data_IF_701427146568
#
_entry.id   IF_701427146568
#
_cell.length_a   1.000
_cell.length_b   1.000
_cell.length_c   1.000
_cell.angle_alpha   90.00
_cell.angle_beta   90.00
_cell.angle_gamma   90.00
#
_symmetry.space_group_name_H-M   'P 1'
#
loop_
_entity.id
_entity.type
_entity.pdbx_description
1 polymer ?
#
# COMPACT_ATOMS: atom_id res chain seq x y z
N UNK A 1 8.30 -17.90 28.75
CA UNK A 1 7.86 -18.03 27.45
C UNK A 1 7.84 -17.04 26.72
N UNK A 2 8.32 -17.17 25.19
CA UNK A 2 8.67 -15.91 24.71
C UNK A 2 7.72 -16.23 23.21
N UNK A 3 7.07 -15.46 22.68
CA UNK A 3 5.98 -15.85 21.60
C UNK A 3 6.45 -14.54 20.85
N UNK A 4 7.22 -14.86 20.01
CA UNK A 4 7.95 -13.79 18.80
C UNK A 4 7.96 -13.85 17.66
N UNK A 5 7.61 -12.73 16.61
CA UNK A 5 8.04 -12.94 15.28
C UNK A 5 9.10 -11.93 14.01
N UNK A 6 9.64 -12.23 13.77
CA UNK A 6 9.99 -13.90 12.94
C UNK A 6 11.07 -14.26 13.45
N UNK A 7 11.98 -13.87 14.20
CA UNK A 7 13.18 -13.86 14.86
C UNK A 7 13.39 -14.28 16.17
N UNK A 8 13.88 -14.37 16.92
CA UNK A 8 14.37 -14.57 18.33
C UNK A 8 15.07 -13.31 19.17
N UNK A 9 14.16 -12.24 18.53
CA UNK A 9 15.13 -11.39 19.34
C UNK A 9 15.25 -10.60 20.51
N UNK A 10 13.66 -10.75 21.00
CA UNK A 10 13.73 -10.47 22.52
C UNK A 10 14.22 -11.78 23.29
N UNK A 11 14.11 -13.03 22.96
CA UNK A 11 14.67 -13.91 23.87
C UNK A 11 16.11 -14.33 23.89
N UNK A 12 16.97 -13.45 22.66
CA UNK A 12 18.42 -13.42 22.51
C UNK A 12 18.77 -12.49 23.85
N UNK A 13 18.18 -11.92 23.92
CA UNK A 13 18.42 -10.15 25.05
C UNK A 13 17.89 -10.64 26.36
N UNK A 14 17.46 -11.75 26.69
CA UNK A 14 16.91 -11.81 28.25
C UNK A 14 18.26 -12.46 28.72
N UNK A 15 18.73 -12.21 29.92
CA UNK A 15 19.61 -12.31 30.74
C UNK A 15 20.04 -13.83 31.28
N UNK A 16 18.51 -14.52 32.33
CA UNK A 16 18.63 -15.64 32.50
C UNK A 16 17.95 -16.42 31.54
N UNK A 17 18.82 -17.27 30.21
CA UNK A 17 18.28 -17.58 29.35
C UNK A 17 17.84 -19.38 29.79
N UNK A 18 18.52 -20.16 31.14
CA UNK A 18 18.22 -21.28 31.38
C UNK A 18 16.56 -21.15 31.66
N UNK A 19 16.06 -19.94 32.33
CA UNK A 19 15.06 -20.61 32.80
C UNK A 19 13.75 -19.41 31.28
N UNK A 20 14.21 -19.51 30.25
CA UNK A 20 13.58 -18.76 28.82
C UNK A 20 13.22 -19.89 27.91
N UNK A 21 11.88 -20.00 27.60
CA UNK A 21 11.41 -21.01 26.19
C UNK A 21 10.90 -19.95 25.32
N UNK A 22 11.50 -20.36 23.91
CA UNK A 22 11.44 -19.94 22.90
C UNK A 22 11.27 -20.39 21.52
N UNK A 23 11.85 -19.82 20.89
CA UNK A 23 12.19 -20.22 19.61
C UNK A 23 13.30 -20.97 19.51
N UNK A 24 14.89 -20.38 20.29
CA UNK A 24 15.85 -20.86 20.24
C UNK A 24 15.67 -22.04 21.18
N UNK A 25 14.82 -22.40 21.94
CA UNK A 25 14.49 -23.69 23.19
C UNK A 25 13.96 -24.72 22.44
N UNK A 26 13.27 -24.48 21.08
CA UNK A 26 12.47 -25.10 20.42
C UNK A 26 11.23 -25.13 20.98
N UNK A 27 10.79 -23.96 22.11
CA UNK A 27 9.00 -24.37 22.61
C UNK A 27 8.45 -23.74 21.14
N UNK A 28 8.87 -23.19 20.34
CA UNK A 28 8.65 -22.22 19.72
C UNK A 28 9.30 -22.79 18.20
N UNK A 29 8.52 -23.02 16.91
CA UNK A 29 8.93 -22.77 15.62
C UNK A 29 9.60 -21.78 15.31
N UNK A 30 11.12 -22.01 15.24
CA UNK A 30 12.04 -21.41 14.49
C UNK A 30 11.23 -20.48 12.84
N UNK A 31 10.32 -20.90 12.41
CA UNK A 31 10.22 -20.05 11.21
C UNK A 31 8.77 -20.33 11.01
N UNK A 32 7.86 -19.07 10.19
CA UNK A 32 6.68 -19.08 10.09
C UNK A 32 5.95 -18.22 11.13
N UNK A 33 4.79 -18.31 10.64
CA UNK A 33 3.78 -17.35 11.24
C UNK A 33 2.97 -17.98 12.78
N UNK A 34 2.86 -17.13 13.93
CA UNK A 34 2.02 -17.34 14.69
C UNK A 34 1.04 -17.47 15.00
N UNK A 35 0.36 -18.55 13.99
CA UNK A 35 -1.04 -18.85 14.16
C UNK A 35 -1.62 -19.75 15.62
N UNK A 36 -3.26 -19.46 16.07
CA UNK A 36 -3.44 -20.20 17.39
C UNK A 36 -3.03 -21.30 17.83
N UNK A 37 -3.25 -22.58 16.88
CA UNK A 37 -2.60 -23.41 16.76
C UNK A 37 -1.54 -23.88 16.78
N UNK A 38 -0.61 -22.89 16.56
CA UNK A 38 1.10 -23.10 17.07
C UNK A 38 1.51 -22.78 18.22
N UNK A 39 0.36 -21.24 18.64
CA UNK A 39 0.16 -20.88 20.19
C UNK A 39 -0.43 -21.93 21.22
N UNK A 40 -1.15 -22.67 21.12
CA UNK A 40 -1.57 -23.31 21.75
C UNK A 40 -0.88 -24.53 22.24
N UNK A 41 0.34 -25.10 20.93
CA UNK A 41 1.07 -26.23 20.98
C UNK A 41 2.14 -25.93 21.77
N UNK A 42 3.11 -24.78 21.41
CA UNK A 42 4.12 -23.86 22.23
C UNK A 42 4.15 -23.58 23.36
N UNK A 43 2.42 -23.19 23.87
CA UNK A 43 2.18 -23.04 25.80
C UNK A 43 2.04 -24.75 26.24
N UNK A 44 1.55 -25.82 25.20
CA UNK A 44 1.43 -26.78 25.82
C UNK A 44 2.92 -27.32 26.33
N UNK A 45 3.62 -27.47 25.64
CA UNK A 45 5.09 -27.72 25.63
C UNK A 45 5.82 -27.04 27.33
N UNK A 46 4.85 -25.50 26.81
CA UNK A 46 6.11 -25.12 27.95
C UNK A 46 5.59 -25.52 29.23
N UNK A 47 4.36 -25.50 29.53
CA UNK A 47 3.30 -26.18 30.44
C UNK A 47 4.16 -27.21 31.24
N UNK A 48 3.74 -28.41 29.95
CA UNK A 48 4.40 -29.81 30.36
C UNK A 48 5.77 -29.72 31.30
N UNK A 49 7.08 -28.86 30.60
CA UNK A 49 8.35 -28.33 30.70
C UNK A 49 8.51 -28.06 32.18
N UNK A 50 7.63 -27.25 32.58
CA UNK A 50 6.86 -26.60 33.82
C UNK A 50 6.47 -27.34 35.10
N UNK A 51 6.24 -28.54 34.45
CA UNK A 51 5.62 -29.66 35.77
C UNK A 51 4.22 -28.85 36.38
N UNK A 52 4.07 -28.49 35.26
CA UNK A 52 2.32 -28.46 35.42
C UNK A 52 1.64 -29.07 35.21
N UNK A 53 0.22 -29.58 35.17
CA UNK A 53 -0.21 -30.41 35.17
C UNK A 53 -1.03 -30.24 34.27
N UNK A 54 -1.01 -30.61 32.87
CA UNK A 54 -2.04 -30.67 32.29
C UNK A 54 -3.23 -30.34 32.05
N UNK A 55 -4.32 -29.16 32.04
CA UNK A 55 -5.88 -29.05 31.49
C UNK A 55 -5.70 -29.42 30.49
N UNK A 56 -6.33 -30.64 30.13
CA UNK A 56 -6.69 -30.92 28.96
C UNK A 56 -8.14 -30.00 28.30
N UNK A 57 -7.18 -29.01 27.29
CA UNK A 57 -8.34 -28.23 26.85
C UNK A 57 -9.17 -29.18 25.84
N UNK A 58 -10.67 -29.37 25.85
CA UNK A 58 -11.56 -29.87 25.66
C UNK A 58 -11.43 -29.12 23.94
N UNK A 59 -11.12 -29.75 22.65
CA UNK A 59 -11.65 -29.53 21.59
C UNK A 59 -12.72 -28.84 20.90
N UNK A 60 -13.28 -27.77 20.97
CA UNK A 60 -14.56 -27.00 20.77
C UNK A 60 -15.03 -27.85 19.47
N UNK A 61 -16.71 -28.58 19.93
CA UNK A 61 -16.96 -29.04 18.59
C UNK A 61 -17.06 -28.03 17.85
N UNK A 62 -17.54 -27.14 18.24
CA UNK A 62 -17.49 -25.83 16.91
C UNK A 62 -16.49 -25.44 16.17
N UNK A 63 -15.45 -25.99 16.70
CA UNK A 63 -13.56 -25.45 15.76
C UNK A 63 -13.56 -26.76 14.61
N UNK A 64 -13.94 -27.81 15.23
CA UNK A 64 -13.65 -28.70 14.64
C UNK A 64 -14.85 -28.89 12.89
N UNK A 65 -16.06 -28.49 13.28
CA UNK A 65 -17.16 -28.48 12.44
C UNK A 65 -16.83 -26.88 11.28
N UNK A 66 -16.47 -25.71 12.31
CA UNK A 66 -16.13 -24.57 11.57
C UNK A 66 -14.83 -25.24 10.58
N UNK A 67 -14.06 -25.80 10.55
CA UNK A 67 -12.52 -26.37 9.97
C UNK A 67 -13.20 -27.20 9.04
N UNK A 68 -13.70 -28.42 9.25
CA UNK A 68 -14.47 -28.66 7.91
C UNK A 68 -15.51 -28.06 7.40
N UNK A 69 -16.11 -27.05 7.14
CA UNK A 69 -16.72 -26.12 6.49
C UNK A 69 -15.79 -25.54 5.76
N UNK A 70 -14.88 -25.16 6.15
CA UNK A 70 -14.09 -24.22 5.42
C UNK A 70 -13.47 -25.42 4.51
N UNK A 71 -12.77 -25.97 4.89
CA UNK A 71 -11.90 -27.50 3.81
C UNK A 71 -13.00 -27.74 3.07
N UNK A 72 -13.86 -27.43 3.06
CA UNK A 72 -15.34 -28.20 2.09
C UNK A 72 -15.74 -27.25 1.28
N UNK A 73 -15.90 -25.84 1.95
CA UNK A 73 -16.25 -25.55 1.00
C UNK A 73 -15.24 -24.55 -0.21
N UNK A 74 -13.86 -24.96 -0.14
CA UNK A 74 -13.30 -24.55 -1.09
C UNK A 74 -12.88 -23.26 -1.72
N UNK A 75 -13.00 -22.23 -0.99
CA UNK A 75 -12.82 -21.03 -0.74
C UNK A 75 -11.92 -20.54 -1.72
N UNK A 76 -11.81 -20.04 -3.07
CA UNK A 76 -10.79 -19.71 -3.75
C UNK A 76 -9.87 -18.25 -2.85
N UNK A 77 -8.69 -19.20 -2.82
CA UNK A 77 -7.54 -17.82 -2.62
C UNK A 77 -8.14 -16.52 -3.07
N UNK A 78 -8.10 -15.16 -1.92
CA UNK A 78 -8.15 -13.86 -2.19
C UNK A 78 -6.66 -13.00 -1.83
N UNK A 79 -6.20 -12.75 -3.22
CA UNK A 79 -4.98 -11.70 -2.87
C UNK A 79 -5.60 -10.80 -1.73
N UNK A 80 -4.72 -10.09 -1.28
CA UNK A 80 -4.74 -8.57 -1.05
C UNK A 80 -4.81 -7.92 -1.80
N UNK A 81 -5.93 -6.94 -1.52
CA UNK A 81 -5.61 -5.63 -2.38
C UNK A 81 -6.07 -4.54 -1.75
N UNK A 82 -5.83 -3.00 -2.24
CA UNK A 82 -6.30 -1.97 -2.15
C UNK A 82 -7.77 -1.72 -1.88
N UNK A 83 -8.06 -1.08 -0.90
CA UNK A 83 -9.82 -0.60 -0.74
C UNK A 83 -10.39 0.09 -1.58
N UNK A 84 -11.74 -0.46 -1.44
CA UNK A 84 -12.38 0.58 -2.72
C UNK A 84 -12.12 1.96 -2.58
N UNK A 85 -12.45 2.87 -3.80
CA UNK A 85 -12.01 3.86 -3.61
C UNK A 85 -10.43 4.73 -2.48
N UNK A 86 -9.78 3.64 -2.90
CA UNK A 86 -8.13 3.88 -2.24
C UNK A 86 -7.96 4.98 -3.15
N UNK A 87 -7.10 6.40 -2.63
CA UNK A 87 -6.21 7.03 -3.62
C UNK A 87 -4.87 6.42 -4.32
N UNK A 88 -4.23 5.76 -3.48
CA UNK A 88 -3.20 5.17 -3.97
C UNK A 88 -3.35 4.01 -5.14
N UNK A 89 -4.88 3.57 -5.37
CA UNK A 89 -5.84 3.01 -6.60
C UNK A 89 -5.70 3.94 -7.98
N UNK A 90 -6.00 5.19 -7.64
CA UNK A 90 -6.20 6.23 -8.73
C UNK A 90 -4.36 6.71 -9.30
N UNK A 91 -3.15 6.65 -8.37
CA UNK A 91 -2.32 7.00 -8.13
C UNK A 91 -1.70 6.13 -9.55
N UNK A 92 -1.52 4.46 -8.90
CA UNK A 92 -1.11 3.73 -9.79
C UNK A 92 -2.14 3.36 -10.89
N UNK A 93 -2.89 3.31 -11.06
CA UNK A 93 -3.81 3.53 -12.48
C UNK A 93 -3.31 4.41 -13.11
N UNK A 94 -2.90 6.23 -12.41
CA UNK A 94 -2.45 6.94 -13.40
C UNK A 94 -0.81 6.95 -14.07
N UNK A 95 -0.35 6.76 -13.22
CA UNK A 95 1.14 5.84 -13.23
C UNK A 95 1.49 5.00 -14.43
N UNK A 96 0.35 3.93 -14.37
CA UNK A 96 0.71 3.05 -15.67
C UNK A 96 0.05 3.42 -16.91
N UNK A 97 -0.96 3.97 -16.89
CA UNK A 97 -1.06 4.83 -18.07
C UNK A 97 -0.54 6.12 -18.29
N UNK A 98 0.43 7.04 -17.56
CA UNK A 98 1.47 8.19 -18.24
C UNK A 98 2.61 6.75 -18.68
N UNK A 99 3.10 5.73 -18.25
CA UNK A 99 4.09 4.66 -18.07
C UNK A 99 4.04 3.50 -18.09
N UNK A 100 3.56 3.06 -19.58
CA UNK A 100 3.39 1.42 -19.31
C UNK A 100 4.45 0.62 -19.63
N UNK A 101 5.51 1.10 -19.57
CA UNK A 101 6.50 0.58 -19.45
C UNK A 101 8.05 1.18 -18.51
N UNK A 102 7.84 1.61 -17.75
CA UNK A 102 8.56 1.90 -16.94
C UNK A 102 9.14 0.91 -16.16
N UNK A 103 10.12 1.25 -15.20
CA UNK A 103 10.41 0.54 -13.96
C UNK A 103 9.96 1.28 -12.69
N UNK A 104 9.29 0.41 -11.78
CA UNK A 104 8.85 0.43 -10.83
C UNK A 104 9.32 0.65 -9.27
N UNK A 105 10.40 1.03 -8.53
CA UNK A 105 10.64 0.75 -7.44
C UNK A 105 9.58 1.31 -6.52
N UNK A 106 9.85 0.47 -5.58
CA UNK A 106 8.73 1.33 -4.59
C UNK A 106 9.09 0.69 -2.79
N UNK A 107 8.84 0.35 -1.50
CA UNK A 107 8.96 0.20 -0.76
C UNK A 107 7.49 0.09 0.14
N UNK A 108 7.44 0.05 1.53
CA UNK A 108 6.34 -0.99 2.39
C UNK A 108 5.81 0.06 2.79
N UNK A 109 4.33 -0.32 2.61
CA UNK A 109 2.71 0.16 2.97
C UNK A 109 1.94 -0.36 2.03
N UNK A 110 0.91 0.23 2.06
CA UNK A 110 -0.77 -0.09 1.53
C UNK A 110 -0.41 0.06 0.14
N UNK A 111 0.79 1.15 -0.55
CA UNK A 111 1.42 0.84 -2.08
C UNK A 111 1.95 -0.59 -2.40
N UNK A 112 2.53 -1.37 -1.23
CA UNK A 112 3.40 -2.32 -1.69
C UNK A 112 1.90 -3.31 -2.46
N UNK A 113 0.59 -2.86 -2.62
CA UNK A 113 -0.01 -3.64 -3.30
C UNK A 113 -0.45 -3.16 -4.42
N UNK A 114 0.17 -2.37 -5.00
CA UNK A 114 0.17 -1.49 -6.34
C UNK A 114 1.27 -3.03 -7.14
N UNK A 115 2.22 -3.68 -6.33
CA UNK A 115 2.41 -5.16 -7.46
C UNK A 115 1.41 -5.88 -7.57
N UNK A 116 -0.09 -6.14 -7.68
CA UNK A 116 -0.77 -6.66 -8.10
C UNK A 116 -1.11 -5.89 -8.91
N UNK A 117 -0.76 -4.45 -9.01
CA UNK A 117 -1.31 -3.63 -10.55
C UNK A 117 -0.54 -3.59 -11.74
N UNK A 118 0.70 -4.19 -11.11
CA UNK A 118 1.89 -4.57 -12.28
C UNK A 118 2.53 -3.09 -12.66
N UNK A 119 2.77 -2.04 -11.07
CA UNK A 119 3.41 -0.68 -10.93
C UNK A 119 4.07 -0.76 -9.83
N UNK A 120 4.41 -1.68 -9.27
CA UNK A 120 5.37 -2.04 -8.55
C UNK A 120 6.15 -3.10 -8.45
N UNK A 121 7.21 -3.24 -8.69
CA UNK A 121 8.32 -3.97 -9.39
C UNK A 121 9.73 -4.56 -8.17
N UNK A 122 9.93 -3.58 -7.15
CA UNK A 122 10.96 -3.87 -6.37
C UNK A 122 10.10 -3.38 -4.78
N UNK A 123 10.00 -4.37 -3.56
CA UNK A 123 10.07 -3.84 -2.36
C UNK A 123 10.81 -4.57 -1.42
N UNK A 124 11.85 -3.85 -0.79
CA UNK A 124 12.87 -4.04 -0.09
C UNK A 124 12.40 -4.31 1.67
N UNK A 125 12.48 -2.73 1.77
CA UNK A 125 12.48 -1.93 3.27
C UNK A 125 11.93 -0.82 2.98
N UNK A 126 11.45 -0.14 4.45
CA UNK A 126 10.86 1.01 3.76
C UNK A 126 11.74 2.33 3.90
N UNK A 127 11.60 3.13 2.79
CA UNK A 127 12.89 3.75 2.47
C UNK A 127 13.30 3.50 1.20
N UNK A 128 13.62 2.23 1.03
CA UNK A 128 14.40 1.62 -0.20
C UNK A 128 13.59 2.54 -2.08
N UNK A 129 12.42 2.61 -1.83
CA UNK A 129 11.93 2.98 -2.99
C UNK A 129 13.15 4.08 -4.15
N UNK A 130 13.46 5.56 -3.23
CA UNK A 130 14.35 6.10 -3.62
C UNK A 130 15.65 6.13 -4.33
N UNK A 131 15.73 4.61 -3.01
CA UNK A 131 17.79 4.36 -3.21
C UNK A 131 17.66 3.23 -3.91
N UNK A 132 17.02 2.33 -4.81
CA UNK A 132 16.65 1.62 -5.47
C UNK A 132 16.64 2.69 -6.93
N UNK A 133 15.81 3.47 -7.14
CA UNK A 133 15.37 4.44 -8.07
C UNK A 133 17.22 4.85 -8.39
N UNK A 134 17.76 5.45 -7.56
CA UNK A 134 18.71 6.03 -7.85
C UNK A 134 20.12 5.09 -8.18
N UNK A 135 19.88 3.83 -7.44
CA UNK A 135 20.99 3.31 -7.74
C UNK A 135 20.60 2.70 -9.78
N UNK A 136 19.61 2.29 -10.09
CA UNK A 136 18.63 2.06 -11.13
C UNK A 136 19.33 2.99 -12.39
N UNK A 137 19.21 4.48 -12.08
CA UNK A 137 19.58 5.62 -12.77
C UNK A 137 20.65 5.33 -13.06
N UNK A 138 21.74 5.10 -11.81
CA UNK A 138 23.28 5.34 -12.24
C UNK A 138 23.72 3.87 -13.07
N UNK A 139 23.12 2.95 -12.94
CA UNK A 139 23.06 1.62 -13.86
C UNK A 139 22.97 1.58 -15.06
N UNK A 140 22.36 2.67 -15.39
CA UNK A 140 21.30 2.57 -17.04
C UNK A 140 22.27 3.69 -17.83
N UNK A 141 22.29 4.73 -16.48
CA UNK A 141 23.60 5.51 -17.57
C UNK A 141 24.91 5.03 -18.07
N UNK A 142 25.17 3.98 -17.23
CA UNK A 142 26.57 3.41 -17.74
C UNK A 142 26.18 2.37 -19.13
N UNK A 143 24.78 1.60 -18.93
CA UNK A 143 24.36 1.05 -19.89
C UNK A 143 23.83 1.67 -21.45
N UNK A 144 23.78 2.83 -20.85
CA UNK A 144 23.10 4.09 -22.21
C UNK A 144 21.52 3.39 -22.34
N UNK A 145 20.66 2.89 -20.81
CA UNK A 145 19.57 2.47 -21.26
C UNK A 145 19.09 3.91 -21.06
N UNK A 146 17.33 4.15 -21.53
CA UNK A 146 16.94 5.42 -21.11
C UNK A 146 15.18 5.33 -20.69
N UNK A 147 15.22 4.26 -20.29
CA UNK A 147 14.13 3.48 -19.59
C UNK A 147 13.50 4.69 -18.72
N UNK A 148 12.16 5.07 -18.98
CA UNK A 148 11.69 5.56 -17.41
C UNK A 148 11.60 4.93 -15.87
N UNK A 149 12.05 5.65 -14.83
CA UNK A 149 12.10 5.02 -13.71
C UNK A 149 10.93 5.91 -13.19
N UNK A 150 9.99 5.27 -12.18
CA UNK A 150 9.29 5.86 -11.35
C UNK A 150 8.92 5.18 -10.03
N UNK A 151 9.31 5.96 -9.04
CA UNK A 151 9.77 5.81 -7.71
C UNK A 151 8.32 5.82 -6.87
N UNK A 152 7.68 5.18 -6.45
CA UNK A 152 6.91 5.49 -5.31
C UNK A 152 7.03 5.18 -3.85
N UNK A 153 6.65 6.10 -2.99
CA UNK A 153 6.80 5.98 -1.56
C UNK A 153 5.93 6.63 -0.73
N UNK A 154 5.08 5.98 0.37
CA UNK A 154 4.10 6.74 1.42
C UNK A 154 4.67 7.89 1.68
N UNK A 155 4.07 8.51 2.19
CA UNK A 155 4.40 10.29 3.31
C UNK A 155 4.74 10.08 3.91
N UNK A 156 4.17 8.95 5.24
CA UNK A 156 5.22 8.58 6.17
C UNK A 156 6.61 8.18 6.33
N UNK A 157 6.49 7.30 5.33
CA UNK A 157 7.75 6.65 5.11
C UNK A 157 9.03 7.69 4.56
N UNK A 158 8.59 8.95 3.95
CA UNK A 158 8.78 9.71 3.80
C UNK A 158 9.72 10.82 4.53
N UNK A 159 8.98 10.81 5.41
CA UNK A 159 9.54 11.78 6.57
C UNK A 159 10.36 10.90 7.96
N UNK A 160 10.14 9.59 7.68
CA UNK A 160 10.71 8.97 8.53
C UNK A 160 11.82 8.56 7.86
N UNK A 161 12.11 8.35 6.63
CA UNK A 161 13.60 7.50 5.83
C UNK A 161 13.80 7.82 4.61
N UNK A 162 12.58 8.42 3.99
CA UNK A 162 12.75 8.88 2.56
C UNK A 162 13.50 9.90 2.17
N UNK A 163 13.58 11.14 2.83
CA UNK A 163 14.01 12.26 3.30
C UNK A 163 15.67 12.13 2.91
N UNK A 164 16.12 11.57 3.63
CA UNK A 164 17.91 11.17 3.61
C UNK A 164 18.48 10.77 2.09
N UNK A 165 17.44 9.79 1.58
CA UNK A 165 17.75 9.41 0.29
C UNK A 165 17.13 10.16 -0.32
N UNK A 166 16.31 11.35 -0.74
CA UNK A 166 16.07 12.32 -1.43
C UNK A 166 17.20 12.91 -1.46
N UNK A 167 17.53 13.55 -0.53
CA UNK A 167 18.86 14.18 -0.70
C UNK A 167 19.87 14.03 -1.35
N UNK A 168 20.34 12.74 -1.17
CA UNK A 168 21.61 11.80 -2.09
C UNK A 168 20.94 11.74 -2.96
N UNK A 169 19.98 11.74 -3.50
CA UNK A 169 19.73 11.02 -5.13
C UNK A 169 19.64 12.43 -5.70
N UNK A 170 18.97 13.35 -5.05
CA UNK A 170 19.31 14.99 -5.97
C UNK A 170 20.68 15.11 -6.18
N UNK A 171 21.50 15.09 -4.79
CA UNK A 171 23.13 15.22 -4.91
C UNK A 171 23.73 14.73 -5.48
N UNK A 172 24.09 13.80 -5.95
CA UNK A 172 24.33 12.82 -7.33
C UNK A 172 23.72 12.74 -8.80
N UNK A 173 22.95 13.85 -8.36
CA UNK A 173 22.53 13.70 -10.16
C UNK A 173 21.45 12.65 -10.88
N UNK A 174 20.52 12.37 -9.81
CA UNK A 174 19.91 10.98 -10.17
C UNK A 174 18.68 11.73 -10.88
N UNK A 175 17.80 11.17 -11.75
CA UNK A 175 16.91 11.34 -12.77
C UNK A 175 16.20 10.50 -12.90
N UNK A 176 14.72 10.33 -12.29
CA UNK A 176 13.65 9.84 -12.32
C UNK A 176 12.28 10.45 -11.66
N UNK A 177 11.90 10.15 -11.55
CA UNK A 177 9.78 10.75 -10.80
C UNK A 177 9.65 9.69 -9.36
N UNK A 178 9.72 10.56 -8.87
CA UNK A 178 9.43 10.00 -7.24
C UNK A 178 8.02 10.56 -7.39
N UNK A 179 6.81 9.46 -7.01
CA UNK A 179 5.59 9.90 -6.39
C UNK A 179 5.37 9.44 -5.34
N UNK A 180 5.36 10.47 -4.00
CA UNK A 180 4.71 10.51 -2.59
C UNK A 180 3.47 10.58 -3.01
N UNK A 181 2.85 9.20 -2.24
CA UNK A 181 1.56 8.83 -1.95
C UNK A 181 0.97 9.27 -0.95
N UNK A 182 0.50 10.73 -0.58
CA UNK A 182 0.11 11.24 0.78
C UNK A 182 -1.34 11.50 0.56
N UNK A 183 -1.32 10.25 1.58
CA UNK A 183 -2.43 10.03 2.26
C UNK A 183 -3.22 10.86 4.02
N UNK A 184 -2.48 11.31 4.06
CA UNK A 184 -2.31 11.58 5.80
C UNK A 184 -2.05 11.37 6.80
N UNK A 185 -1.78 9.93 6.78
CA UNK A 185 -1.97 8.87 7.73
C UNK A 185 -0.89 8.14 7.53
N UNK A 186 -0.25 6.89 8.60
CA UNK A 186 -0.12 5.64 8.34
C UNK A 186 -0.88 4.17 8.43
N UNK A 187 -0.95 4.86 7.63
CA UNK A 187 -2.65 3.69 7.10
C UNK A 187 -2.62 2.09 7.66
N UNK A 188 -1.50 1.71 6.83
CA UNK A 188 -1.25 0.07 7.23
C UNK A 188 -1.31 -0.56 8.51
N UNK A 189 -0.77 -0.14 9.72
CA UNK A 189 -0.13 -0.06 10.84
C UNK A 189 -1.35 0.06 11.69
N UNK A 190 -2.75 1.12 11.73
CA UNK A 190 -3.13 1.64 12.60
C UNK A 190 -3.55 3.10 12.60
N UNK A 191 -3.42 3.82 11.52
CA UNK A 191 -3.52 5.28 11.40
C UNK A 191 -3.12 5.99 12.30
N UNK A 192 -1.93 5.38 12.16
CA UNK A 192 -0.83 6.52 13.24
C UNK A 192 -1.18 7.75 12.58
N UNK A 193 -0.56 8.87 13.46
CA UNK A 193 -0.24 10.73 12.94
C UNK A 193 1.18 10.59 12.07
N UNK A 194 1.35 11.02 11.19
CA UNK A 194 2.39 11.92 10.49
C UNK A 194 3.29 13.12 11.52
N UNK A 195 4.27 13.52 10.85
CA UNK A 195 4.33 14.95 10.92
C UNK A 195 3.84 16.02 10.41
N UNK A 196 2.96 16.14 9.80
CA UNK A 196 2.14 16.70 9.20
C UNK A 196 0.87 17.31 9.67
N UNK A 197 0.33 16.39 10.85
CA UNK A 197 -0.70 16.82 11.93
C UNK A 197 -0.06 17.81 12.76
N UNK A 198 -1.37 18.62 13.86
CA UNK A 198 -0.92 19.80 14.48
C UNK A 198 -1.22 19.32 15.36
N UNK A 199 -1.76 17.83 16.02
CA UNK A 199 -1.38 17.35 17.02
C UNK A 199 -0.31 15.73 16.96
N UNK A 200 0.57 15.51 18.23
CA UNK A 200 1.29 13.84 18.58
C UNK A 200 0.36 12.74 18.92
N UNK A 201 1.00 11.88 19.06
CA UNK A 201 0.25 10.39 19.00
C UNK A 201 -0.37 10.79 20.63
N UNK A 202 -0.54 11.44 21.71
CA UNK A 202 -1.05 11.70 22.41
C UNK A 202 -1.86 12.46 22.72
N UNK A 203 -1.84 13.15 21.63
CA UNK A 203 -3.03 14.39 21.64
C UNK A 203 -2.38 15.79 21.72
N UNK A 204 -1.59 15.75 22.26
CA UNK A 204 -0.79 17.19 22.88
C UNK A 204 -0.35 17.95 21.44
N UNK A 205 -0.68 19.29 21.12
CA UNK A 205 -0.22 19.87 20.28
C UNK A 205 0.85 20.06 19.51
N UNK A 206 1.02 19.67 18.55
CA UNK A 206 2.33 19.90 17.54
C UNK A 206 2.26 20.83 16.07
N UNK A 207 3.67 21.18 15.89
CA UNK A 207 4.21 21.56 14.57
C UNK A 207 3.46 21.02 13.59
N UNK A 208 2.84 21.20 12.61
CA UNK A 208 2.76 20.25 11.80
C UNK A 208 3.97 20.66 10.75
N UNK A 209 4.65 19.57 9.92
CA UNK A 209 5.83 20.08 9.00
C UNK A 209 4.97 19.84 7.49
N UNK A 210 4.77 20.36 6.53
CA UNK A 210 4.40 20.24 5.17
C UNK A 210 5.48 19.62 4.53
N UNK A 211 4.91 18.52 3.83
CA UNK A 211 5.77 17.39 3.15
C UNK A 211 6.24 17.98 2.03
N UNK A 212 5.79 19.43 1.07
CA UNK A 212 6.65 20.01 0.29
C UNK A 212 7.58 20.75 0.53
N UNK A 213 7.73 21.33 2.00
CA UNK A 213 8.41 22.30 2.12
C UNK A 213 9.80 21.52 2.57
N UNK A 214 9.63 19.85 3.20
CA UNK A 214 10.61 19.04 3.12
C UNK A 214 11.17 18.67 1.99
N UNK A 215 10.76 18.22 1.12
CA UNK A 215 11.01 18.05 -0.55
C UNK A 215 11.48 19.18 -0.59
N UNK A 216 11.40 19.93 -0.81
CA UNK A 216 12.06 21.71 -1.05
C UNK A 216 13.30 21.75 -0.84
N UNK A 217 13.57 21.04 1.16
CA UNK A 217 14.34 21.88 1.45
C UNK A 217 15.82 20.47 1.23
N UNK A 218 15.10 19.39 0.65
CA UNK A 218 16.52 18.46 -0.34
C UNK A 218 16.79 18.99 -1.38
N UNK A 219 16.33 19.96 -1.94
CA UNK A 219 17.16 20.54 -3.23
C UNK A 219 16.27 19.97 -4.68
N UNK A 220 15.15 19.55 -4.19
CA UNK A 220 13.87 19.41 -5.31
C UNK A 220 13.28 20.53 -6.45
N UNK A 221 14.01 21.04 -7.79
CA UNK A 221 13.48 21.88 -8.57
C UNK A 221 12.08 22.25 -8.89
N UNK A 222 11.65 20.29 -9.58
CA UNK A 222 10.38 20.07 -10.05
C UNK A 222 9.59 19.79 -8.98
N UNK A 223 8.60 19.88 -8.32
CA UNK A 223 7.70 20.03 -7.16
C UNK A 223 6.67 20.03 -7.96
N UNK A 224 5.26 18.86 -7.75
CA UNK A 224 3.58 19.15 -8.06
C UNK A 224 3.10 18.59 -7.07
N UNK A 225 1.96 19.11 -6.77
CA UNK A 225 0.96 18.25 -5.98
C UNK A 225 -0.33 18.20 -7.16
N UNK A 226 -0.82 17.33 -7.33
CA UNK A 226 -1.86 17.32 -7.79
C UNK A 226 -2.91 15.29 -6.74
N UNK A 227 -4.55 15.84 -7.12
CA UNK A 227 -5.58 15.12 -6.76
C UNK A 227 -5.48 13.83 -6.99
N UNK A 228 -4.92 12.33 -7.00
CA UNK A 228 -5.06 11.50 -7.76
C UNK A 228 -6.41 10.87 -8.22
N UNK A 229 -7.84 11.69 -8.11
CA UNK A 229 -8.68 11.50 -8.22
C UNK A 229 -8.84 12.17 -9.19
N UNK A 230 -8.88 13.21 -9.55
CA UNK A 230 -8.48 13.81 -11.05
C UNK A 230 -7.50 13.00 -12.18
N UNK A 231 -7.56 11.87 -12.58
CA UNK A 231 -6.81 10.94 -13.49
C UNK A 231 -6.38 11.96 -13.94
N UNK A 232 -6.71 12.99 -15.17
CA UNK A 232 -6.01 13.57 -16.32
C UNK A 232 -5.40 14.50 -16.00
N UNK A 233 -5.43 15.54 -15.20
CA UNK A 233 -4.22 16.05 -14.57
C UNK A 233 -3.22 15.41 -13.64
N UNK A 234 -3.61 14.17 -13.18
CA UNK A 234 -2.22 13.64 -12.37
C UNK A 234 -1.68 13.04 -13.63
N UNK A 235 -2.16 12.31 -14.90
CA UNK A 235 -1.16 11.61 -16.20
C UNK A 235 -0.61 12.85 -16.39
N UNK A 236 -1.21 14.11 -16.91
CA UNK A 236 -0.42 15.15 -17.18
C UNK A 236 1.10 15.78 -16.70
N UNK A 237 0.36 15.52 -15.47
CA UNK A 237 1.61 16.47 -14.55
C UNK A 237 2.95 14.78 -14.15
N UNK A 238 2.68 14.05 -14.39
CA UNK A 238 3.21 12.79 -14.37
C UNK A 238 4.68 12.61 -15.81
N UNK A 239 3.88 13.06 -16.74
CA UNK A 239 4.62 13.08 -17.87
C UNK A 239 5.30 14.83 -18.28
N UNK A 240 4.78 15.71 -17.49
CA UNK A 240 5.58 16.91 -17.30
C UNK A 240 6.84 16.61 -16.30
N UNK A 241 6.49 16.05 -15.35
CA UNK A 241 7.99 15.26 -14.28
C UNK A 241 8.84 14.69 -15.31
N UNK A 242 8.44 13.88 -15.90
CA UNK A 242 9.11 12.97 -16.55
C UNK A 242 10.18 13.76 -17.74
N UNK A 243 9.59 14.80 -18.17
CA UNK A 243 10.19 15.67 -19.16
C UNK A 243 11.12 16.16 -18.80
N UNK A 244 11.00 17.12 -17.65
CA UNK A 244 12.00 18.04 -16.60
C UNK A 244 12.64 16.39 -16.61
N UNK A 245 12.54 15.39 -15.37
CA UNK A 245 13.65 14.62 -15.35
C UNK A 245 14.47 14.18 -16.18
N UNK A 246 13.88 14.20 -17.33
CA UNK A 246 14.92 13.29 -18.49
C UNK A 246 15.88 14.26 -19.86
N UNK A 247 15.50 15.73 -18.97
CA UNK A 247 16.08 16.55 -19.52
C UNK A 247 17.90 17.12 -19.12
N UNK A 248 18.52 17.60 -19.79
CA UNK A 248 19.72 17.83 -19.74
C UNK A 248 20.30 18.22 -18.56
N UNK A 249 19.59 19.46 -18.32
CA UNK A 249 19.37 20.02 -16.77
C UNK A 249 18.80 19.32 -15.73
N UNK A 250 18.03 17.91 -15.92
CA UNK A 250 16.85 17.54 -15.04
C UNK A 250 17.61 17.11 -14.01
N UNK A 251 16.67 16.95 -12.56
CA UNK A 251 17.27 15.75 -11.73
C UNK A 251 15.84 15.00 -10.92
N UNK A 252 15.97 14.51 -10.10
CA UNK A 252 14.87 14.28 -9.27
C UNK A 252 13.66 14.75 -9.49
N UNK A 253 12.43 14.68 -9.90
CA UNK A 253 10.89 15.15 -10.37
C UNK A 253 9.93 14.64 -9.05
N UNK A 254 9.46 15.87 -8.42
CA UNK A 254 8.51 15.19 -7.46
C UNK A 254 7.15 15.37 -7.45
N UNK A 255 6.45 14.24 -7.53
CA UNK A 255 4.84 14.59 -7.59
C UNK A 255 4.07 13.95 -6.38
N UNK A 256 3.61 14.74 -5.12
CA UNK A 256 2.70 14.58 -4.52
C UNK A 256 1.52 13.86 -4.77
N UNK A 257 1.12 13.08 -4.56
CA UNK A 257 -0.34 12.77 -4.81
C UNK A 257 -1.42 13.15 -3.94
N UNK A 258 -1.71 13.50 -3.41
CA UNK A 258 -2.09 13.77 -2.23
C UNK A 258 -3.77 13.70 -1.96
N UNK A 259 -4.55 13.16 -1.68
CA UNK A 259 -5.37 12.62 -1.06
C UNK A 259 -5.98 11.57 0.21
N UNK A 260 -6.58 12.33 1.14
CA UNK A 260 -6.58 11.51 2.57
C UNK A 260 -7.00 10.41 1.85
N UNK A 261 -6.67 9.47 3.59
CA UNK A 261 -7.32 7.98 3.26
C UNK A 261 -8.74 8.09 3.73
N UNK A 262 -9.65 7.14 2.74
CA UNK A 262 -11.13 7.37 3.17
C UNK A 262 -11.17 6.36 4.72
N UNK A 263 -10.21 5.69 4.84
CA UNK A 263 -10.79 4.96 6.32
C UNK A 263 -10.54 5.71 7.44
N UNK A 264 -10.00 6.89 7.55
CA UNK A 264 -9.26 7.73 8.30
C UNK A 264 -10.20 8.87 8.33
N UNK A 265 -11.29 9.14 7.68
CA UNK A 265 -11.86 10.12 7.18
C UNK A 265 -12.94 9.80 8.29
N UNK A 266 -13.65 10.95 8.97
CA UNK A 266 -14.47 10.89 10.09
C UNK A 266 -15.89 9.93 9.41
N UNK A 267 -16.02 8.72 10.54
CA UNK A 267 -17.66 8.37 9.71
C UNK A 267 -18.81 9.40 9.83
N UNK A 268 -19.21 9.93 8.47
CA UNK A 268 -20.17 11.04 8.38
C UNK A 268 -20.02 12.09 7.34
N UNK A 269 -18.91 12.03 6.40
CA UNK A 269 -18.58 12.19 5.36
C UNK A 269 -18.99 11.00 4.18
N UNK A 270 -20.69 10.32 4.49
CA UNK A 270 -21.23 9.51 3.02
C UNK A 270 -21.05 10.39 1.96
N UNK A 271 -20.20 10.30 1.20
CA UNK A 271 -19.88 10.92 -0.12
C UNK A 271 -21.67 11.42 -0.28
N UNK A 272 -20.98 12.82 -0.96
CA UNK A 272 -22.61 13.48 -1.07
C UNK A 272 -22.72 13.25 -2.49
N UNK A 273 -21.50 12.41 -3.49
CA UNK A 273 -21.86 11.79 -4.75
C UNK A 273 -22.66 10.88 -4.56
N UNK A 274 -24.10 10.90 -5.95
CA UNK A 274 -24.20 9.66 -5.83
C UNK A 274 -23.58 8.52 -6.36
N UNK A 275 -24.02 7.38 -6.10
CA UNK A 275 -23.48 6.07 -6.35
C UNK A 275 -23.14 6.02 -8.07
N UNK A 276 -22.14 5.39 -8.35
CA UNK A 276 -22.04 5.23 -9.67
C UNK A 276 -23.08 4.49 -9.97
N UNK A 277 -23.21 4.32 -11.82
CA UNK A 277 -24.07 3.14 -12.25
C UNK A 277 -23.75 2.67 -13.58
N UNK A 278 -23.54 1.09 -13.88
CA UNK A 278 -23.29 0.74 -15.15
C UNK A 278 -24.31 1.25 -16.50
N UNK A 279 -23.95 1.95 -17.69
CA UNK A 279 -24.66 1.92 -18.50
C UNK A 279 -24.82 0.98 -19.51
N UNK A 280 -25.88 0.86 -20.21
CA UNK A 280 -25.78 0.10 -21.83
C UNK A 280 -24.72 0.02 -22.47
N UNK A 281 -23.96 1.41 -22.34
CA UNK A 281 -22.73 1.36 -23.13
C UNK A 281 -21.31 0.10 -23.03
N UNK A 282 -21.63 -0.36 -21.56
CA UNK A 282 -20.87 -1.67 -21.23
C UNK A 282 -21.06 -2.77 -21.95
N UNK A 283 -19.73 -3.13 -22.70
CA UNK A 283 -19.70 -4.38 -23.98
C UNK A 283 -18.97 -5.46 -23.13
N UNK A 284 -19.18 -5.66 -21.73
CA UNK A 284 -18.27 -6.56 -20.94
C UNK A 284 -16.52 -6.55 -21.20
N UNK A 285 -15.92 -5.74 -21.75
CA UNK A 285 -14.61 -5.82 -22.05
C UNK A 285 -13.53 -6.21 -20.51
N UNK A 286 -14.24 -5.92 -19.42
CA UNK A 286 -13.53 -6.01 -18.55
C UNK A 286 -12.02 -5.31 -18.07
N UNK A 287 -11.61 -4.03 -19.20
CA UNK A 287 -11.18 -3.30 -19.16
C UNK A 287 -10.54 -2.80 -17.45
N UNK A 288 -11.92 -2.26 -16.90
CA UNK A 288 -11.80 -1.42 -15.43
C UNK A 288 -11.92 -2.51 -14.40
N UNK A 289 -11.92 -3.22 -14.46
CA UNK A 289 -11.93 -4.74 -13.23
C UNK A 289 -10.23 -5.66 -13.37
N UNK A 290 -9.55 -5.28 -15.00
CA UNK A 290 -8.44 -5.93 -15.07
C UNK A 290 -7.10 -5.08 -14.70
N UNK A 291 -7.38 -3.39 -14.91
CA UNK A 291 -6.36 -2.53 -14.87
C UNK A 291 -6.75 -1.81 -13.89
N UNK A 292 -8.08 -1.76 -13.18
CA UNK A 292 -8.21 -0.51 -12.19
C UNK A 292 -8.57 -1.37 -10.89
N UNK A 293 -8.73 -2.67 -11.16
CA UNK A 293 -9.32 -3.64 -10.03
C UNK A 293 -9.76 -3.33 -8.69
N UNK A 294 -10.38 -1.79 -8.69
CA UNK A 294 -11.15 -1.84 -7.57
C UNK A 294 -12.94 -3.55 -6.91
N UNK A 295 -12.47 -3.31 -5.64
CA UNK A 295 -13.46 -4.11 -5.19
C UNK A 295 -14.43 -3.94 -5.62
N UNK A 296 -15.09 -2.70 -5.50
CA UNK A 296 -16.60 -2.33 -5.71
C UNK A 296 -16.85 -2.86 -7.33
N UNK A 297 -15.98 -3.03 -8.45
CA UNK A 297 -16.21 -3.42 -9.63
C UNK A 297 -16.37 -4.88 -9.46
N UNK A 298 -17.60 -5.90 -10.09
CA UNK A 298 -17.73 -6.61 -10.41
C UNK A 298 -18.10 -7.08 -11.31
N UNK A 299 -18.10 -8.69 -11.64
CA UNK A 299 -18.44 -9.39 -12.85
C UNK A 299 -20.12 -10.00 -12.59
N UNK A 300 -21.06 -9.82 -13.21
CA UNK A 300 -22.30 -10.29 -13.60
C UNK A 300 -22.40 -11.27 -14.46
N UNK A 301 -22.03 -12.58 -14.23
CA UNK A 301 -22.09 -14.25 -14.74
C UNK A 301 -23.00 -13.61 -15.81
N UNK A 302 -24.39 -13.62 -15.25
CA UNK A 302 -25.44 -13.38 -15.89
C UNK A 302 -26.22 -12.60 -16.81
N UNK A 303 -25.62 -11.34 -16.54
CA UNK A 303 -25.78 -10.00 -17.53
C UNK A 303 -24.48 -10.18 -18.62
N UNK A 304 -23.39 -10.82 -18.49
CA UNK A 304 -21.94 -10.99 -18.96
C UNK A 304 -21.55 -9.26 -18.65
N UNK A 305 -21.53 -8.71 -17.79
CA UNK A 305 -21.11 -7.33 -17.75
C UNK A 305 -20.48 -7.01 -16.27
N UNK A 306 -19.90 -5.94 -16.35
CA UNK A 306 -19.79 -4.97 -14.83
C UNK A 306 -20.60 -4.47 -14.36
N UNK A 307 -21.06 -5.18 -12.83
CA UNK A 307 -21.92 -4.44 -12.14
C UNK A 307 -20.84 -3.62 -10.77
N UNK A 308 -21.45 -3.00 -10.18
CA UNK A 308 -21.01 -1.95 -8.76
C UNK A 308 -21.68 -3.06 -8.06
N UNK A 309 -20.62 -3.35 -6.35
CA UNK A 309 -21.51 -4.20 -5.30
C UNK A 309 -21.61 -2.55 -4.60
N UNK A 310 -22.89 -1.92 -4.18
CA UNK A 310 -23.19 -0.46 -3.84
C UNK A 310 -22.72 -0.87 -2.45
N UNK A 311 -22.82 -1.67 -1.44
CA UNK A 311 -21.91 -2.14 0.19
C UNK A 311 -20.13 -1.74 0.02
N UNK A 312 -20.02 -2.07 -0.53
CA UNK A 312 -18.15 -2.29 -1.31
C UNK A 312 -17.70 -0.57 -1.68
N UNK A 313 -18.71 0.06 -2.63
CA UNK A 313 -18.58 1.57 -3.41
C UNK A 313 -18.58 2.39 -2.33
N UNK A 314 -17.37 3.29 -2.54
CA UNK A 314 -17.05 5.05 -1.57
C UNK A 314 -17.74 6.02 -2.27
N UNK A 315 -18.60 5.65 -3.45
CA UNK A 315 -18.88 6.49 -4.72
C UNK A 315 -17.73 7.74 -4.82
N UNK A 316 -16.14 7.60 -5.41
CA UNK A 316 -15.31 8.29 -5.29
C UNK A 316 -15.08 8.40 -6.55
N UNK A 317 -15.98 8.07 -7.65
CA UNK A 317 -16.21 8.63 -8.71
C UNK A 317 -15.13 8.50 -9.47
N UNK A 318 -13.87 7.91 -9.27
CA UNK A 318 -12.55 7.83 -10.10
C UNK A 318 -12.84 6.51 -11.63
N UNK A 319 -13.55 5.49 -10.92
CA UNK A 319 -14.03 4.54 -11.84
C UNK A 319 -14.70 5.23 -13.53
N UNK A 320 -15.37 6.32 -13.25
CA UNK A 320 -16.02 6.77 -14.42
C UNK A 320 -15.68 7.31 -15.46
N UNK A 321 -13.75 7.46 -15.29
CA UNK A 321 -12.36 8.21 -15.92
C UNK A 321 -11.47 7.48 -16.26
N UNK A 322 -11.56 6.26 -15.80
CA UNK A 322 -11.14 4.63 -16.14
C UNK A 322 -12.28 3.66 -17.43
N UNK A 323 -13.12 4.08 -17.19
CA UNK A 323 -13.93 3.21 -18.18
C UNK A 323 -13.41 3.96 -19.82
N UNK A 324 -13.20 3.11 -20.91
CA UNK A 324 -12.61 3.61 -22.01
C UNK A 324 -14.05 3.87 -23.23
N UNK A 325 -15.13 3.31 -22.61
CA UNK A 325 -16.04 3.30 -23.23
C UNK A 325 -17.23 4.71 -22.50
N UNK A 326 -16.98 5.25 -21.18
CA UNK A 326 -17.91 5.73 -20.71
C UNK A 326 -18.83 5.36 -20.30
N UNK A 327 -18.85 4.03 -20.18
CA UNK A 327 -20.05 3.19 -19.65
C UNK A 327 -20.23 3.22 -17.90
N UNK A 328 -19.29 3.74 -17.39
CA UNK A 328 -19.46 4.12 -15.75
C UNK A 328 -19.84 5.73 -16.14
N UNK A 329 -21.26 5.41 -15.29
CA UNK A 329 -21.93 6.97 -15.22
C UNK A 329 -22.18 7.16 -13.86
N UNK A 330 -22.17 8.67 -13.40
CA UNK A 330 -22.91 9.24 -12.14
C UNK A 330 -23.97 8.37 -12.23
N UNK A 331 -24.83 7.63 -11.27
CA UNK A 331 -26.13 7.52 -10.64
C UNK A 331 -27.11 9.39 -11.09
N UNK A 332 -28.12 9.31 -11.38
CA UNK A 332 -28.76 10.27 -10.80
C UNK A 332 -29.39 10.31 -9.40
N UNK A 333 -29.40 11.72 -8.98
CA UNK A 333 -30.11 11.76 -7.90
C UNK A 333 -31.01 11.47 -7.62
N UNK A 334 -31.99 9.97 -6.82
CA UNK A 334 -32.93 9.56 -6.37
C UNK A 334 -33.93 10.39 -5.44
#
# INVERSE_FOLDING_TARGET
>A
LVLEEPDAFVEVHLQERNKVWGRMTGHVPKEGELLPEILDASLEKALVDAGLKKRARKKRRREAVLQRAMEEAKLPRRRPTLCPGCPHRASFFAIKKAFPKAIYPSDIGCYTLGANLGVVDTVLDMGSGITIASGLYHAFELDGIKEPIVATMGDSTFYHSGTAALLNAVHTGSRFVLVILDNGVTAMTGMQSTPAWDHGPDGSKAIPIPLERVVRGCGVEFLAICDPYNLEDMVKTLKEAWQYASSPEGSVAVVIARHPCLLHEPKGRESSLPLPKISEKCKGCRYCLEQFECPALIWDERRERVAIADSLCSACGVCLLVCPKGAIIRGEDG
#
